data_IF_648636577267
#
_entry.id   IF_648636577267
#
_cell.length_a   1.000
_cell.length_b   1.000
_cell.length_c   1.000
_cell.angle_alpha   90.00
_cell.angle_beta   90.00
_cell.angle_gamma   90.00
#
_symmetry.space_group_name_H-M   'P 1'
#
loop_
_entity.id
_entity.type
_entity.pdbx_description
1 polymer ?
#
# COMPACT_ATOMS: atom_id res chain seq x y z
N UNK A 1 -19.88 -10.32 19.48
CA UNK A 1 -19.15 -10.69 18.38
C UNK A 1 -20.69 -10.29 17.38
N UNK A 2 -19.90 -9.57 15.88
CA UNK A 2 -21.11 -9.52 14.72
C UNK A 2 -21.07 -10.86 13.88
N UNK A 3 -22.21 -10.92 13.62
CA UNK A 3 -22.12 -12.26 12.40
C UNK A 3 -20.46 -11.66 11.43
N UNK A 4 -20.38 -10.65 10.89
CA UNK A 4 -19.28 -10.25 10.61
C UNK A 4 -17.97 -10.09 11.10
N UNK A 5 -17.79 -10.55 12.01
CA UNK A 5 -16.72 -10.88 13.02
C UNK A 5 -16.47 -12.45 13.35
N UNK A 6 -17.76 -12.94 13.55
CA UNK A 6 -17.31 -14.57 13.28
C UNK A 6 -17.22 -14.97 11.99
N UNK A 7 -17.46 -14.35 10.93
CA UNK A 7 -17.21 -15.21 9.64
C UNK A 7 -15.89 -15.15 9.30
N UNK A 8 -15.38 -13.72 9.57
CA UNK A 8 -14.20 -13.52 9.62
C UNK A 8 -13.43 -14.38 10.05
N UNK A 9 -13.44 -14.54 11.24
CA UNK A 9 -12.58 -15.86 12.29
C UNK A 9 -12.74 -17.24 11.65
N UNK A 10 -14.16 -17.54 11.52
CA UNK A 10 -14.43 -18.74 10.39
C UNK A 10 -13.05 -19.03 8.94
N UNK A 11 -13.46 -17.51 8.64
CA UNK A 11 -12.51 -18.17 7.33
C UNK A 11 -11.27 -17.82 7.13
N UNK A 12 -10.67 -17.28 8.50
CA UNK A 12 -9.43 -17.00 8.87
C UNK A 12 -8.77 -18.52 9.26
N UNK A 13 -9.37 -19.04 9.98
CA UNK A 13 -9.51 -20.66 10.79
C UNK A 13 -9.09 -21.40 9.80
N UNK A 14 -10.29 -21.37 8.90
CA UNK A 14 -10.13 -22.36 7.97
C UNK A 14 -8.98 -22.11 6.42
N UNK A 15 -8.77 -21.03 6.27
CA UNK A 15 -7.51 -20.56 5.51
C UNK A 15 -6.27 -21.19 6.29
N UNK A 16 -5.78 -20.97 7.74
CA UNK A 16 -4.86 -21.16 8.31
C UNK A 16 -4.84 -22.81 8.88
N UNK A 17 -5.87 -23.58 8.15
CA UNK A 17 -5.63 -24.84 8.89
C UNK A 17 -5.60 -25.49 7.45
N UNK A 18 -6.08 -25.21 6.26
CA UNK A 18 -5.56 -25.31 4.70
C UNK A 18 -4.18 -25.01 4.71
N UNK A 19 -3.72 -24.32 4.50
CA UNK A 19 -2.30 -23.72 5.25
C UNK A 19 -1.28 -24.65 5.59
N UNK A 20 -1.90 -25.52 6.87
CA UNK A 20 -0.31 -26.27 7.76
C UNK A 20 -1.27 -27.71 6.73
N UNK A 21 -2.51 -28.27 6.19
CA UNK A 21 -2.59 -29.25 5.63
C UNK A 21 -1.62 -29.63 4.40
N UNK A 22 -1.43 -28.01 3.32
CA UNK A 22 -0.62 -27.81 2.74
C UNK A 22 0.49 -27.78 2.92
N UNK A 23 0.74 -27.47 3.97
CA UNK A 23 2.82 -27.34 4.10
C UNK A 23 2.66 -28.89 4.42
N UNK A 24 2.12 -29.96 5.24
CA UNK A 24 2.53 -31.15 5.10
C UNK A 24 2.59 -31.93 3.80
N UNK A 25 1.51 -31.73 2.78
CA UNK A 25 1.91 -32.01 1.60
C UNK A 25 2.70 -31.91 0.17
N UNK A 26 2.67 -30.32 0.59
CA UNK A 26 4.17 -29.52 -0.06
C UNK A 26 5.65 -30.42 0.24
N UNK A 27 5.62 -30.49 1.08
CA UNK A 27 6.44 -31.39 1.98
C UNK A 27 7.51 -30.21 2.17
N UNK A 28 9.02 -30.76 2.38
CA UNK A 28 10.24 -29.64 2.60
C UNK A 28 10.90 -29.19 1.47
N UNK A 29 11.20 -27.22 1.94
CA UNK A 29 12.42 -27.05 1.08
C UNK A 29 13.28 -27.95 0.51
N UNK A 30 14.18 -27.84 -0.53
CA UNK A 30 15.26 -28.31 -0.73
C UNK A 30 16.49 -28.09 0.33
N UNK A 31 17.10 -29.17 0.90
CA UNK A 31 18.37 -28.54 1.59
C UNK A 31 19.68 -27.87 0.87
N UNK A 32 19.52 -26.85 1.81
CA UNK A 32 20.45 -25.73 1.71
C UNK A 32 21.80 -25.30 2.83
N UNK A 33 22.56 -24.93 2.33
CA UNK A 33 23.47 -24.80 3.32
C UNK A 33 23.51 -23.42 3.92
N UNK A 34 23.59 -23.35 5.12
CA UNK A 34 23.84 -21.96 5.76
C UNK A 34 23.37 -21.26 5.53
N UNK A 35 22.80 -19.71 6.08
CA UNK A 35 22.68 -18.81 4.80
C UNK A 35 23.91 -17.88 5.16
N UNK A 36 24.02 -17.44 3.78
CA UNK A 36 25.38 -16.92 4.13
C UNK A 36 25.02 -15.71 2.72
N UNK A 37 25.23 -14.06 3.66
CA UNK A 37 24.59 -13.09 2.61
C UNK A 37 25.68 -12.67 1.38
N UNK A 38 26.77 -13.35 1.18
CA UNK A 38 27.91 -12.78 0.12
C UNK A 38 27.65 -13.53 -0.54
N UNK A 39 26.78 -14.46 -0.83
CA UNK A 39 25.89 -15.72 -1.89
C UNK A 39 24.97 -15.38 -2.53
N UNK A 40 24.26 -13.71 -1.78
CA UNK A 40 23.14 -13.43 -2.76
C UNK A 40 23.58 -12.77 -3.91
N UNK A 41 22.83 -13.19 -4.90
CA UNK A 41 23.26 -12.58 -6.14
C UNK A 41 21.58 -12.43 -7.26
N UNK A 42 20.58 -13.34 -6.50
CA UNK A 42 19.34 -13.36 -7.08
C UNK A 42 18.38 -12.72 -6.08
N UNK A 43 17.35 -11.71 -5.93
CA UNK A 43 15.79 -11.85 -4.71
C UNK A 43 15.36 -11.95 -5.67
N UNK A 44 13.66 -12.72 -5.49
CA UNK A 44 12.42 -12.72 -5.59
C UNK A 44 11.58 -11.98 -4.53
N UNK A 45 10.88 -11.14 -4.87
CA UNK A 45 10.09 -10.89 -3.90
C UNK A 45 8.71 -10.84 -4.06
N UNK A 46 7.81 -11.13 -3.39
CA UNK A 46 6.03 -11.94 -4.04
C UNK A 46 5.52 -10.75 -3.46
N UNK A 47 4.73 -9.64 -4.35
CA UNK A 47 3.87 -8.33 -4.24
C UNK A 47 2.57 -8.30 -5.34
N UNK A 48 1.73 -9.41 -5.32
CA UNK A 48 0.76 -10.06 -6.31
C UNK A 48 -0.37 -9.70 -5.68
N UNK A 49 -0.39 -9.13 -4.50
CA UNK A 49 -1.89 -8.55 -3.99
C UNK A 49 -2.62 -7.50 -4.30
N UNK A 50 -2.05 -6.58 -5.52
CA UNK A 50 -2.99 -5.26 -6.42
C UNK A 50 -3.01 -4.71 -5.29
N UNK A 51 -2.64 -4.49 -4.49
CA UNK A 51 -2.64 -3.36 -3.40
C UNK A 51 -1.34 -1.66 -3.68
N UNK A 52 -1.59 -0.82 -4.22
CA UNK A 52 -1.19 0.19 -4.67
C UNK A 52 -0.05 0.57 -3.38
N UNK A 53 -0.81 0.65 -2.17
CA UNK A 53 0.07 1.80 -0.96
C UNK A 53 0.75 0.43 -0.63
N UNK A 54 0.66 -0.80 -0.63
CA UNK A 54 1.54 -2.12 -0.20
C UNK A 54 2.77 -2.11 -0.72
N UNK A 55 2.62 -1.77 -2.43
CA UNK A 55 3.23 -1.88 -2.93
C UNK A 55 4.70 -0.65 -3.15
N UNK A 56 3.84 0.75 -2.73
CA UNK A 56 4.73 2.37 -2.70
C UNK A 56 5.21 1.54 -0.91
N UNK A 57 5.09 1.80 0.09
CA UNK A 57 5.38 1.24 1.21
C UNK A 57 6.63 0.13 1.10
N UNK A 58 6.36 -0.71 -0.01
CA UNK A 58 7.61 -1.46 0.00
C UNK A 58 9.12 -0.91 -0.67
N UNK A 59 9.08 0.06 -1.28
CA UNK A 59 10.02 1.02 -1.82
C UNK A 59 11.01 0.64 -0.38
N UNK A 60 10.65 1.42 0.58
CA UNK A 60 11.48 0.92 2.07
C UNK A 60 12.33 -0.61 1.86
N UNK A 61 11.41 -1.31 1.56
CA UNK A 61 12.46 -2.73 1.56
C UNK A 61 13.43 -2.88 0.79
N UNK A 62 12.82 -2.28 -0.50
CA UNK A 62 13.40 -2.73 -2.05
C UNK A 62 15.03 -1.56 -1.75
N UNK A 63 14.47 -0.59 -1.39
CA UNK A 63 16.02 0.42 -0.99
C UNK A 63 17.34 -0.77 -0.12
N UNK A 64 16.30 -0.75 1.32
CA UNK A 64 16.86 -1.70 2.17
C UNK A 64 17.87 -2.91 1.81
N UNK A 65 17.16 -3.74 0.48
CA UNK A 65 17.77 -5.02 0.06
C UNK A 65 18.97 -4.08 -0.62
N UNK A 66 19.03 -3.44 -1.93
CA UNK A 66 19.98 -3.00 -2.44
C UNK A 66 21.22 -2.33 -1.69
N UNK A 67 20.91 -1.65 -0.70
CA UNK A 67 21.78 -1.13 0.52
C UNK A 67 22.56 -2.45 0.65
N UNK A 68 21.83 -3.65 1.05
CA UNK A 68 22.60 -4.89 1.73
C UNK A 68 23.40 -5.75 0.85
N UNK A 69 22.61 -5.97 -0.82
CA UNK A 69 22.93 -6.72 -1.60
C UNK A 69 23.38 -5.64 -2.71
N UNK A 70 24.37 -4.99 -2.81
CA UNK A 70 24.31 -3.56 -3.92
C UNK A 70 24.28 -4.18 -5.26
N UNK A 71 24.95 -5.54 -5.64
CA UNK A 71 25.20 -6.17 -6.79
C UNK A 71 23.83 -7.20 -7.00
N UNK A 72 23.61 -7.58 -6.52
CA UNK A 72 22.25 -8.35 -6.33
C UNK A 72 20.63 -7.84 -7.70
N UNK A 73 20.63 -8.68 -7.76
CA UNK A 73 19.06 -8.68 -8.76
C UNK A 73 18.23 -8.64 -8.36
N UNK A 74 17.18 -7.83 -7.84
CA UNK A 74 15.51 -7.85 -7.39
C UNK A 74 14.51 -8.18 -8.58
N UNK A 75 13.87 -9.45 -8.58
CA UNK A 75 12.78 -9.21 -9.43
C UNK A 75 11.84 -9.41 -8.42
N UNK A 76 10.56 -8.75 -8.94
CA UNK A 76 9.15 -9.17 -8.14
C UNK A 76 8.54 -9.50 -8.93
N UNK A 77 7.23 -10.42 -8.17
CA UNK A 77 5.91 -10.78 -9.06
C UNK A 77 5.20 -9.96 -8.34
N UNK A 78 4.70 -9.05 -9.02
CA UNK A 78 3.46 -8.25 -9.35
C UNK A 78 2.02 -8.69 -10.10
N UNK A 79 0.76 -8.43 -9.13
CA UNK A 79 -0.49 -7.90 -9.29
C UNK A 79 -0.50 -6.82 -10.82
N UNK A 80 -1.69 -6.62 -11.25
CA UNK A 80 -1.54 -6.00 -12.61
C UNK A 80 -1.74 -4.61 -12.39
N UNK A 81 -2.31 -4.54 -10.78
CA UNK A 81 -2.70 -2.86 -10.59
C UNK A 81 -1.33 -2.25 -9.66
N UNK A 82 -0.73 -3.38 -9.03
CA UNK A 82 0.31 -2.82 -7.94
C UNK A 82 1.22 -2.41 -8.90
N UNK A 83 1.97 -3.13 -10.23
CA UNK A 83 3.32 -3.05 -11.07
C UNK A 83 3.02 -1.51 -11.58
N UNK A 84 2.18 -1.01 -11.70
CA UNK A 84 2.03 0.53 -11.92
C UNK A 84 3.24 1.21 -11.20
N UNK A 85 3.32 1.08 -9.61
CA UNK A 85 4.04 1.57 -8.87
C UNK A 85 5.21 1.20 -8.65
N UNK A 86 5.63 -0.36 -9.04
CA UNK A 86 6.91 -0.98 -8.77
C UNK A 86 7.98 -0.74 -10.10
N UNK A 87 7.30 -0.35 -11.15
CA UNK A 87 7.62 -0.32 -12.62
C UNK A 87 9.00 0.49 -12.54
N UNK A 88 9.01 1.53 -11.95
CA UNK A 88 9.61 2.71 -11.74
C UNK A 88 10.44 2.82 -10.97
N UNK A 89 10.34 1.96 -9.66
CA UNK A 89 11.44 1.65 -8.48
C UNK A 89 12.87 1.41 -9.20
N UNK A 90 13.79 1.75 -8.72
CA UNK A 90 15.30 2.16 -9.25
C UNK A 90 15.61 0.50 -8.65
N UNK A 91 15.61 -0.03 -7.50
CA UNK A 91 15.42 -0.95 -7.04
C UNK A 91 15.12 -2.09 -7.72
N UNK A 92 14.13 -2.11 -8.92
CA UNK A 92 13.34 -3.65 -9.50
C UNK A 92 14.59 -3.50 -10.67
N UNK A 93 14.95 -4.90 -10.78
CA UNK A 93 15.65 -5.40 -11.95
C UNK A 93 14.61 -5.50 -12.89
N UNK A 94 13.91 -6.90 -12.14
CA UNK A 94 12.88 -7.41 -13.01
C UNK A 94 11.67 -7.39 -12.48
N UNK A 95 10.18 -6.75 -13.48
CA UNK A 95 8.89 -7.12 -12.64
C UNK A 95 7.95 -8.45 -13.91
N UNK A 96 7.86 -9.25 -12.78
CA UNK A 96 6.93 -10.44 -13.09
C UNK A 96 5.36 -10.52 -13.10
N UNK A 97 4.02 -11.06 -13.52
CA UNK A 97 3.15 -10.95 -13.61
C UNK A 97 2.78 -11.90 -12.87
N UNK A 98 1.71 -11.78 -12.18
CA UNK A 98 0.78 -13.24 -11.25
C UNK A 98 -0.07 -12.60 -10.65
N UNK A 99 -1.60 -13.16 -10.99
CA UNK A 99 -2.56 -13.11 -10.04
C UNK A 99 -2.32 -13.94 -8.93
N UNK A 100 -3.50 -13.69 -7.97
CA UNK A 100 -3.67 -14.58 -6.90
C UNK A 100 -3.86 -16.35 -6.67
N UNK A 101 -4.57 -16.21 -7.84
CA UNK A 101 -4.61 -17.18 -7.94
C UNK A 101 -3.83 -19.03 -8.31
N UNK A 102 -3.82 -20.43 -7.79
CA UNK A 102 -3.16 -21.06 -7.59
C UNK A 102 -2.08 -21.56 -8.70
N UNK A 103 -2.71 -21.29 -10.28
CA UNK A 103 -2.54 -21.81 -11.01
C UNK A 103 -1.49 -20.88 -12.01
N UNK A 104 -2.29 -19.53 -11.67
CA UNK A 104 -1.30 -18.04 -11.85
C UNK A 104 -0.11 -18.56 -11.35
N UNK A 105 -0.09 -18.64 -9.93
CA UNK A 105 1.39 -18.67 -9.16
C UNK A 105 2.10 -19.56 -9.89
N UNK A 106 1.39 -20.85 -9.71
CA UNK A 106 1.97 -21.83 -9.87
C UNK A 106 3.07 -22.06 -10.91
N UNK A 107 2.58 -21.71 -12.29
CA UNK A 107 2.53 -20.83 -13.92
C UNK A 107 4.04 -20.27 -13.90
N UNK A 108 3.89 -18.92 -13.10
CA UNK A 108 4.84 -18.21 -12.83
C UNK A 108 5.89 -18.58 -12.28
N UNK A 109 5.94 -19.41 -11.30
CA UNK A 109 7.28 -20.45 -10.03
C UNK A 109 7.57 -21.28 -11.30
N UNK A 110 7.21 -22.15 -12.06
CA UNK A 110 7.98 -22.96 -13.19
C UNK A 110 8.72 -22.24 -14.38
N UNK A 111 8.25 -20.88 -14.46
CA UNK A 111 8.74 -20.09 -15.58
C UNK A 111 9.94 -19.50 -15.07
N UNK A 112 10.07 -19.11 -13.68
CA UNK A 112 10.84 -18.66 -12.93
C UNK A 112 11.88 -19.71 -12.37
N UNK A 113 11.73 -20.98 -11.88
CA UNK A 113 12.34 -21.70 -11.60
C UNK A 113 13.99 -22.18 -12.44
N UNK A 114 14.20 -21.59 -13.02
CA UNK A 114 15.73 -21.82 -14.20
C UNK A 114 16.28 -20.42 -13.90
N UNK A 115 15.78 -19.36 -13.21
CA UNK A 115 16.36 -18.70 -12.68
C UNK A 115 17.32 -18.94 -11.82
N UNK A 116 17.01 -19.59 -10.75
CA UNK A 116 17.44 -19.69 -9.77
C UNK A 116 18.04 -18.78 -8.69
N UNK A 117 16.62 -18.55 -8.03
CA UNK A 117 16.86 -17.69 -6.94
C UNK A 117 17.72 -17.94 -5.77
N UNK A 118 19.03 -16.92 -5.43
CA UNK A 118 19.16 -17.36 -3.88
C UNK A 118 18.29 -17.04 -2.77
N UNK A 119 17.48 -15.41 -2.82
CA UNK A 119 16.67 -15.36 -1.75
C UNK A 119 15.48 -15.14 -2.35
N UNK A 120 14.19 -15.38 -1.71
CA UNK A 120 12.94 -15.39 -1.77
C UNK A 120 12.72 -14.86 -0.24
N UNK A 121 11.49 -13.63 -0.94
CA UNK A 121 10.77 -12.97 0.04
C UNK A 121 9.17 -12.99 0.69
N UNK A 122 8.78 -13.65 1.35
CA UNK A 122 7.39 -13.34 1.58
C UNK A 122 7.03 -12.96 2.72
N UNK A 123 6.69 -11.68 2.48
CA UNK A 123 6.67 -10.94 3.87
C UNK A 123 4.80 -10.80 4.18
N UNK A 124 3.72 -11.55 3.68
CA UNK A 124 2.51 -11.60 3.76
C UNK A 124 2.35 -12.16 5.51
N UNK A 125 1.20 -11.33 6.38
CA UNK A 125 1.36 -12.29 7.49
C UNK A 125 0.87 -13.53 7.83
N UNK A 126 0.19 -14.70 6.67
CA UNK A 126 0.07 -15.67 6.27
C UNK A 126 0.27 -16.25 5.24
N UNK A 127 0.97 -17.53 5.13
CA UNK A 127 0.88 -17.68 3.88
C UNK A 127 -0.60 -18.38 3.20
N UNK A 128 -0.83 -18.33 1.72
CA UNK A 128 -1.94 -18.93 1.18
C UNK A 128 -1.25 -20.27 0.54
N UNK A 129 -2.36 -21.18 0.23
CA UNK A 129 -2.17 -22.29 -0.77
C UNK A 129 -0.97 -21.82 -1.87
N UNK A 130 -1.50 -20.68 -2.40
CA UNK A 130 -1.20 -20.40 -3.32
C UNK A 130 0.07 -20.04 -4.00
N UNK A 131 0.58 -18.99 -2.34
CA UNK A 131 2.02 -18.68 -2.62
C UNK A 131 3.07 -19.91 -2.02
N UNK A 132 2.35 -20.95 -1.17
CA UNK A 132 3.28 -22.54 -0.81
C UNK A 132 3.69 -22.83 -1.95
N UNK A 133 2.52 -23.31 -3.05
CA UNK A 133 2.57 -23.89 -4.21
C UNK A 133 3.82 -23.25 -4.58
N UNK A 134 3.77 -21.93 -4.91
CA UNK A 134 4.47 -20.89 -6.04
C UNK A 134 6.32 -21.29 -5.46
N UNK A 135 6.03 -21.01 -4.31
CA UNK A 135 8.00 -21.27 -3.49
C UNK A 135 8.24 -22.90 -3.61
N UNK A 136 7.17 -23.89 -3.64
CA UNK A 136 7.33 -25.46 -3.96
C UNK A 136 7.88 -25.59 -4.92
N UNK A 137 7.30 -24.71 -6.39
CA UNK A 137 7.98 -25.31 -7.68
C UNK A 137 9.29 -24.17 -8.26
N UNK A 138 9.27 -22.88 -7.22
CA UNK A 138 10.19 -22.10 -7.25
C UNK A 138 11.52 -23.00 -7.22
N UNK A 139 11.89 -22.93 -5.98
CA UNK A 139 12.88 -24.15 -5.15
C UNK A 139 14.27 -22.65 -4.92
N UNK A 140 13.98 -21.68 -4.26
CA UNK A 140 14.85 -20.82 -4.00
C UNK A 140 16.06 -21.26 -2.94
N UNK A 141 17.10 -21.22 -3.29
CA UNK A 141 18.34 -21.44 -1.89
C UNK A 141 17.71 -21.02 -0.49
N UNK A 142 17.57 -20.18 -0.72
CA UNK A 142 16.84 -19.39 1.06
C UNK A 142 15.08 -18.80 0.44
N UNK A 143 14.39 -18.72 1.74
CA UNK A 143 13.21 -18.45 1.68
C UNK A 143 12.99 -18.13 2.84
N UNK A 144 12.59 -16.85 2.92
CA UNK A 144 12.23 -16.27 4.28
C UNK A 144 10.83 -15.90 4.24
N UNK A 145 10.41 -15.47 5.80
CA UNK A 145 8.89 -15.33 6.09
C UNK A 145 9.04 -15.29 7.51
N UNK A 146 7.90 -14.52 7.95
CA UNK A 146 7.88 -14.25 9.97
C UNK A 146 6.89 -15.44 9.92
N UNK A 147 6.96 -15.72 11.48
CA UNK A 147 6.31 -16.92 11.87
C UNK A 147 6.25 -18.10 11.06
N UNK A 148 6.88 -18.60 10.40
CA UNK A 148 7.04 -19.66 9.28
C UNK A 148 7.75 -20.61 10.10
N UNK A 149 7.75 -21.30 11.13
CA UNK A 149 7.97 -22.01 11.53
C UNK A 149 7.49 -23.63 11.17
N UNK A 150 6.20 -23.51 11.04
CA UNK A 150 5.67 -24.91 10.64
C UNK A 150 5.16 -24.90 9.60
N UNK A 151 6.24 -23.86 8.75
CA UNK A 151 5.86 -24.48 7.12
C UNK A 151 7.49 -24.79 6.74
N UNK A 152 7.36 -26.19 6.24
CA UNK A 152 9.06 -26.68 5.96
C UNK A 152 9.52 -26.29 5.05
N UNK A 153 8.77 -25.43 4.22
CA UNK A 153 9.18 -24.80 2.72
C UNK A 153 10.13 -23.65 3.63
N UNK A 154 9.92 -22.82 4.04
CA UNK A 154 10.74 -21.84 4.47
C UNK A 154 11.98 -22.43 5.67
N UNK A 155 13.21 -21.90 5.26
CA UNK A 155 14.43 -21.75 5.71
C UNK A 155 14.91 -21.28 6.45
N UNK A 156 14.15 -19.83 6.62
CA UNK A 156 14.40 -18.55 7.44
C UNK A 156 13.44 -17.90 7.65
N UNK A 157 13.27 -17.84 9.22
CA UNK A 157 12.02 -17.38 9.72
C UNK A 157 12.26 -16.91 11.04
N UNK A 158 11.82 -15.68 11.42
CA UNK A 158 11.89 -15.63 12.79
C UNK A 158 10.61 -14.74 13.08
N UNK A 159 10.48 -14.64 14.57
CA UNK A 159 9.65 -14.23 15.04
C UNK A 159 8.83 -13.21 15.34
N UNK A 160 7.65 -12.69 15.32
CA UNK A 160 7.16 -10.87 15.32
C UNK A 160 5.90 -11.31 15.63
N UNK A 161 5.40 -10.06 16.11
CA UNK A 161 3.86 -9.98 15.95
C UNK A 161 3.70 -8.38 15.39
N UNK A 162 3.12 -9.30 14.12
CA UNK A 162 2.93 -8.46 13.07
C UNK A 162 1.47 -7.30 13.52
N UNK A 163 0.84 -8.23 14.34
CA UNK A 163 -0.63 -6.97 14.67
C UNK A 163 -0.36 -5.22 15.29
N UNK A 164 0.96 -5.49 15.55
CA UNK A 164 1.01 -4.12 16.23
C UNK A 164 2.10 -3.48 15.71
N UNK A 165 3.35 -4.10 15.14
CA UNK A 165 4.31 -3.64 14.41
C UNK A 165 3.77 -3.01 12.85
N UNK A 166 4.31 -1.26 12.89
CA UNK A 166 4.27 -0.60 11.66
C UNK A 166 4.62 -1.44 10.43
N UNK A 167 4.08 -1.47 9.41
CA UNK A 167 5.18 -2.04 8.10
C UNK A 167 6.46 -1.91 7.79
N UNK A 168 6.99 -0.75 7.66
CA UNK A 168 8.27 -0.44 7.69
C UNK A 168 9.60 -0.87 8.95
N UNK A 169 9.01 -1.65 10.39
CA UNK A 169 9.85 -2.06 11.35
C UNK A 169 9.58 -3.90 11.13
N UNK A 170 9.09 -4.03 10.12
CA UNK A 170 8.59 -5.60 9.76
C UNK A 170 9.59 -5.56 8.87
N UNK A 171 10.22 -4.51 7.69
CA UNK A 171 10.81 -4.48 6.45
C UNK A 171 12.01 -4.40 7.36
N UNK A 172 12.40 -3.53 8.27
CA UNK A 172 13.31 -3.67 9.32
C UNK A 172 14.00 -4.89 9.55
N UNK A 173 12.95 -5.54 10.35
CA UNK A 173 13.25 -7.15 11.56
C UNK A 173 13.83 -7.91 10.17
N UNK A 174 12.78 -7.69 9.38
CA UNK A 174 13.70 -8.74 8.12
C UNK A 174 15.05 -8.42 7.53
N UNK A 175 15.54 -7.28 7.03
CA UNK A 175 16.70 -6.74 6.81
C UNK A 175 17.61 -6.68 7.81
N UNK A 176 17.38 -6.74 9.06
CA UNK A 176 18.21 -6.98 10.36
C UNK A 176 18.68 -8.58 10.45
N UNK A 177 17.46 -9.59 9.98
CA UNK A 177 17.77 -10.95 10.39
C UNK A 177 19.03 -10.92 8.56
N UNK A 178 18.90 -10.24 7.49
CA UNK A 178 19.46 -11.09 6.48
C UNK A 178 20.56 -10.51 6.62
N UNK A 179 21.29 -9.33 7.72
CA UNK A 179 22.65 -8.93 8.20
C UNK A 179 22.74 -7.88 7.64
N UNK A 180 22.01 -6.48 7.57
CA UNK A 180 21.71 -5.29 7.18
C UNK A 180 21.97 -4.49 8.94
N UNK A 181 23.04 -3.63 8.96
CA UNK A 181 23.59 -3.38 10.34
C UNK A 181 23.36 -1.84 9.90
N UNK A 182 23.31 -1.11 9.01
CA UNK A 182 23.03 0.56 8.29
C UNK A 182 21.69 0.97 9.56
N UNK A 183 21.32 2.28 9.61
CA UNK A 183 19.79 2.84 9.50
C UNK A 183 19.27 2.54 8.53
N UNK A 184 18.27 2.22 9.15
CA UNK A 184 16.83 1.75 7.66
C UNK A 184 16.55 3.18 7.09
N UNK A 185 16.66 3.93 6.39
CA UNK A 185 15.71 5.11 5.67
C UNK A 185 14.30 4.52 5.67
N UNK A 186 13.06 4.92 6.23
CA UNK A 186 12.01 4.81 6.30
C UNK A 186 10.85 5.32 5.21
N UNK A 187 11.84 6.33 4.54
CA UNK A 187 10.36 7.23 3.91
C UNK A 187 10.62 6.39 2.32
N UNK A 188 9.09 6.64 1.78
CA UNK A 188 8.28 6.08 0.72
C UNK A 188 9.03 6.87 -0.48
N UNK A 189 9.63 5.87 -1.18
CA UNK A 189 9.79 6.12 -2.59
C UNK A 189 8.98 6.12 -4.20
N UNK A 190 8.82 7.38 -4.83
CA UNK A 190 7.87 7.34 -5.95
C UNK A 190 8.22 8.36 -6.84
N UNK A 191 8.40 7.84 -8.07
CA UNK A 191 8.96 8.49 -9.21
C UNK A 191 7.73 8.95 -10.11
N UNK A 192 7.63 9.75 -9.84
CA UNK A 192 6.25 11.05 -11.07
C UNK A 192 7.26 11.56 -12.24
N UNK A 193 6.59 10.90 -13.56
CA UNK A 193 7.07 11.37 -14.93
C UNK A 193 6.86 12.67 -15.34
N UNK A 194 7.88 13.40 -15.95
CA UNK A 194 7.14 14.68 -16.92
C UNK A 194 5.85 14.53 -17.51
N UNK A 195 5.94 13.66 -18.10
CA UNK A 195 4.47 13.60 -18.64
C UNK A 195 3.41 13.26 -17.69
N UNK A 196 3.31 13.36 -16.52
CA UNK A 196 2.24 13.72 -15.62
C UNK A 196 2.62 14.73 -15.13
N UNK A 197 3.74 15.95 -15.19
CA UNK A 197 3.99 16.90 -14.50
C UNK A 197 3.50 17.82 -15.42
N UNK A 198 3.37 17.63 -17.03
CA UNK A 198 2.76 18.58 -17.80
C UNK A 198 0.99 18.17 -17.76
N UNK A 199 0.63 17.08 -17.93
CA UNK A 199 -1.17 16.96 -17.82
C UNK A 199 -1.39 17.86 -16.31
N UNK A 200 -0.73 17.23 -15.31
CA UNK A 200 -1.49 18.04 -14.15
C UNK A 200 -0.84 19.69 -14.22
N UNK A 201 -0.46 20.36 -14.96
CA UNK A 201 0.23 21.45 -15.24
C UNK A 201 -0.82 22.56 -16.06
N UNK A 202 -1.28 21.39 -17.45
CA UNK A 202 -2.79 21.88 -17.81
C UNK A 202 -3.63 21.81 -17.15
N UNK A 203 -4.18 20.90 -16.50
CA UNK A 203 -5.25 20.91 -16.08
C UNK A 203 -5.13 22.27 -15.09
N UNK A 204 -4.43 22.17 -14.30
CA UNK A 204 -4.14 23.52 -13.39
C UNK A 204 -4.36 24.98 -13.68
N UNK A 205 -3.75 25.16 -14.79
CA UNK A 205 -4.19 26.01 -15.60
C UNK A 205 -5.01 26.35 -16.53
N UNK A 206 -6.37 25.37 -16.38
CA UNK A 206 -7.60 25.52 -16.34
C UNK A 206 -8.05 26.30 -15.51
N UNK A 207 -7.74 25.77 -14.31
CA UNK A 207 -8.75 26.17 -13.16
C UNK A 207 -9.00 27.55 -13.07
N UNK A 208 -10.18 28.48 -12.44
CA UNK A 208 -9.96 29.90 -12.36
C UNK A 208 -9.77 29.71 -10.39
N UNK A 209 -8.93 29.96 -10.29
CA UNK A 209 -8.61 30.23 -8.92
C UNK A 209 -9.57 31.02 -7.81
N UNK A 210 -9.46 32.20 -8.51
CA UNK A 210 -10.06 32.97 -7.90
C UNK A 210 -9.41 34.00 -6.69
N UNK A 211 -7.98 33.62 -6.16
CA UNK A 211 -7.05 34.07 -5.19
C UNK A 211 -7.86 32.87 -3.84
N UNK A 212 -8.71 31.91 -3.86
CA UNK A 212 -8.51 30.60 -2.88
C UNK A 212 -7.20 29.79 -2.85
N UNK A 213 -7.65 28.79 -1.93
CA UNK A 213 -6.93 27.92 -1.74
C UNK A 213 -7.17 26.34 -2.97
N UNK A 214 -6.08 25.83 -3.23
CA UNK A 214 -6.41 24.36 -3.50
C UNK A 214 -6.93 23.54 -2.57
N UNK A 215 -7.85 22.61 -2.95
CA UNK A 215 -8.56 21.80 -1.85
C UNK A 215 -8.22 20.24 -2.87
N UNK A 216 -7.56 19.41 -2.79
CA UNK A 216 -7.56 18.08 -3.34
C UNK A 216 -7.99 17.13 -2.16
N UNK A 217 -9.45 16.28 -3.22
CA UNK A 217 -9.94 15.47 -2.39
C UNK A 217 -10.09 13.93 -2.65
N UNK A 218 -10.03 13.12 -2.35
CA UNK A 218 -9.78 11.53 -2.62
C UNK A 218 -11.07 10.90 -1.85
N UNK A 219 -12.24 11.41 -2.58
CA UNK A 219 -13.54 11.08 -1.51
C UNK A 219 -13.73 9.26 -1.32
N UNK A 220 -13.17 9.08 -2.36
CA UNK A 220 -13.48 7.49 -2.19
C UNK A 220 -12.19 6.79 -1.91
N UNK A 221 -12.78 5.48 -1.18
CA UNK A 221 -11.93 4.07 -0.81
C UNK A 221 -12.15 2.61 -1.33
N UNK A 222 -11.51 1.76 -1.05
CA UNK A 222 -12.00 0.50 -1.96
C UNK A 222 -13.13 0.03 -1.58
N UNK A 223 -13.83 0.16 -0.30
CA UNK A 223 -15.20 0.40 0.83
C UNK A 223 -15.99 1.02 0.70
N UNK A 224 -17.11 1.11 0.44
CA UNK A 224 -17.86 2.10 0.67
C UNK A 224 -18.33 2.91 2.30
N UNK A 225 -17.59 1.76 3.01
CA UNK A 225 -17.68 2.23 4.50
C UNK A 225 -16.59 3.18 4.84
N UNK A 226 -15.97 2.99 4.02
CA UNK A 226 -14.18 3.79 3.94
C UNK A 226 -14.54 5.18 3.55
N UNK A 227 -15.15 5.29 2.61
CA UNK A 227 -15.68 6.59 1.51
C UNK A 227 -16.20 7.97 2.21
N UNK A 228 -16.08 8.86 1.49
CA UNK A 228 -16.43 9.71 2.11
C UNK A 228 -17.97 10.13 1.08
N UNK A 229 -18.92 10.33 2.06
CA UNK A 229 -20.38 10.79 1.23
C UNK A 229 -20.35 12.27 0.69
N UNK A 230 -21.39 12.21 -0.43
CA UNK A 230 -21.48 13.44 -0.81
C UNK A 230 -21.81 14.42 -0.52
N UNK A 231 -22.58 14.28 0.43
CA UNK A 231 -22.66 15.38 1.41
C UNK A 231 -21.67 16.63 1.90
N UNK A 232 -20.84 15.18 2.82
CA UNK A 232 -19.80 15.79 3.39
C UNK A 232 -19.20 17.09 2.71
N UNK A 233 -18.50 16.28 1.20
CA UNK A 233 -17.42 17.33 0.48
C UNK A 233 -18.78 18.26 0.10
N UNK A 234 -19.83 18.05 -0.44
CA UNK A 234 -20.34 19.31 -0.44
C UNK A 234 -20.89 20.25 0.56
N UNK A 235 -20.75 20.03 1.95
CA UNK A 235 -21.05 20.67 3.25
C UNK A 235 -19.73 21.52 3.66
N UNK A 236 -18.15 20.54 3.06
CA UNK A 236 -17.09 21.08 3.06
C UNK A 236 -17.18 22.51 1.94
N UNK A 237 -17.38 22.28 0.86
CA UNK A 237 -17.33 23.50 -0.22
C UNK A 237 -18.19 24.44 0.36
N UNK A 238 -19.35 24.63 0.89
CA UNK A 238 -19.82 25.52 1.48
C UNK A 238 -19.32 26.41 2.50
N UNK A 239 -18.66 25.69 3.43
CA UNK A 239 -18.01 26.07 4.77
C UNK A 239 -16.63 26.88 3.94
N UNK A 240 -16.12 26.20 3.05
CA UNK A 240 -14.84 26.76 2.44
C UNK A 240 -15.45 27.67 0.75
N UNK A 241 -16.37 28.36 0.96
CA UNK A 241 -16.69 29.45 -0.48
C UNK A 241 -15.63 29.98 -1.34
N UNK A 242 -14.44 29.96 -1.03
CA UNK A 242 -13.93 31.13 -1.79
C UNK A 242 -12.46 29.92 -2.54
N UNK A 243 -12.49 28.40 -1.53
CA UNK A 243 -11.60 27.60 -1.94
C UNK A 243 -12.33 26.42 -2.63
N UNK A 244 -11.49 26.25 -3.95
CA UNK A 244 -11.56 25.13 -5.14
C UNK A 244 -11.47 23.84 -4.52
N UNK A 245 -12.45 22.95 -4.81
CA UNK A 245 -12.09 21.43 -4.69
C UNK A 245 -12.24 21.18 -6.09
N UNK A 246 -10.71 20.16 -5.88
CA UNK A 246 -10.97 19.18 -6.72
C UNK A 246 -11.12 17.50 -6.63
N UNK A 247 -11.42 16.97 -7.26
CA UNK A 247 -12.50 15.43 -6.70
C UNK A 247 -11.57 14.29 -7.65
N UNK A 248 -10.63 13.88 -7.13
CA UNK A 248 -10.01 12.74 -7.65
C UNK A 248 -10.82 11.39 -7.57
N UNK A 249 -10.31 10.63 -8.78
CA UNK A 249 -10.94 9.33 -9.36
C UNK A 249 -11.35 9.36 -10.38
N UNK A 250 -11.58 7.59 -10.92
CA UNK A 250 -12.10 7.69 -12.24
C UNK A 250 -13.62 7.99 -11.91
N UNK A 251 -14.07 8.28 -13.56
CA UNK A 251 -14.86 9.09 -14.14
C UNK A 251 -16.46 8.42 -13.96
N UNK A 252 -16.56 7.05 -13.87
CA UNK A 252 -17.02 6.16 -13.82
C UNK A 252 -18.13 6.18 -12.19
N UNK A 253 -16.65 5.96 -11.37
CA UNK A 253 -16.69 5.92 -10.24
C UNK A 253 -17.25 7.32 -9.47
N UNK A 254 -16.72 8.48 -9.90
CA UNK A 254 -16.94 9.57 -9.40
C UNK A 254 -18.47 9.79 -9.86
N UNK A 255 -18.70 9.73 -11.35
CA UNK A 255 -20.57 9.69 -11.47
C UNK A 255 -21.20 9.47 -10.83
N UNK A 256 -20.77 7.93 -10.57
CA UNK A 256 -22.13 7.05 -9.37
C UNK A 256 -22.13 7.76 -7.61
N UNK A 257 -20.75 8.03 -7.69
CA UNK A 257 -20.77 8.91 -6.28
C UNK A 257 -21.45 10.01 -6.24
N UNK A 258 -21.58 10.70 -6.91
CA UNK A 258 -22.40 12.13 -7.15
C UNK A 258 -23.83 12.02 -7.33
N UNK A 259 -24.03 10.75 -7.96
CA UNK A 259 -25.82 10.23 -8.03
C UNK A 259 -26.71 11.96 -8.81
N UNK A 260 -25.87 12.00 -9.88
CA UNK A 260 -26.59 12.88 -10.56
C UNK A 260 -26.51 14.27 -10.02
N UNK A 261 -25.91 14.67 -9.05
CA UNK A 261 -25.94 16.10 -8.30
C UNK A 261 -24.92 16.96 -9.37
N UNK A 262 -25.29 18.03 -9.32
CA UNK A 262 -24.26 18.96 -9.99
C UNK A 262 -23.50 19.47 -8.95
N UNK A 263 -21.90 19.59 -9.77
CA UNK A 263 -21.11 20.32 -9.12
C UNK A 263 -21.11 21.97 -8.82
N UNK A 264 -20.64 22.46 -7.22
CA UNK A 264 -20.83 23.50 -6.76
C UNK A 264 -19.75 24.43 -7.57
N UNK A 265 -19.64 25.69 -8.47
CA UNK A 265 -19.37 26.50 -8.60
C UNK A 265 -17.80 26.57 -8.94
N UNK A 266 -16.98 26.17 -7.60
CA UNK A 266 -15.89 26.22 -7.14
C UNK A 266 -15.20 24.48 -7.01
N UNK A 267 -15.95 23.36 -7.93
CA UNK A 267 -15.90 22.29 -7.56
C UNK A 267 -15.70 21.57 -8.96
N UNK A 268 -14.53 20.97 -9.39
CA UNK A 268 -14.45 20.14 -10.31
C UNK A 268 -13.45 18.76 -10.20
N UNK A 269 -14.06 17.80 -11.29
CA UNK A 269 -13.36 16.99 -11.42
C UNK A 269 -12.03 16.40 -12.35
N UNK A 270 -10.83 15.38 -11.74
CA UNK A 270 -9.96 15.09 -12.34
C UNK A 270 -9.41 13.82 -12.28
N UNK A 271 -9.93 13.71 -13.02
CA UNK A 271 -10.27 11.72 -13.78
C UNK A 271 -9.28 11.36 -14.56
N UNK A 272 -7.34 12.13 -14.79
CA UNK A 272 -6.39 11.74 -15.22
C UNK A 272 -6.05 10.15 -14.13
N UNK A 273 -4.53 9.44 -14.81
CA UNK A 273 -3.80 8.38 -13.85
C UNK A 273 -3.83 9.17 -12.67
N UNK A 274 -2.90 7.89 -12.09
CA UNK A 274 -2.50 8.32 -10.31
C UNK A 274 -1.19 9.20 -10.39
N UNK A 275 -0.45 8.93 -11.17
CA UNK A 275 0.69 10.03 -11.29
C UNK A 275 0.37 11.62 -11.65
N UNK A 276 -0.68 11.73 -12.53
CA UNK A 276 -1.10 12.86 -12.90
C UNK A 276 -1.96 13.71 -11.88
N UNK A 277 -2.75 12.65 -10.74
CA UNK A 277 -3.18 13.17 -9.77
C UNK A 277 -2.27 13.17 -8.31
N UNK A 278 -0.99 12.30 -8.38
CA UNK A 278 -0.14 13.07 -7.36
C UNK A 278 0.24 13.76 -7.82
N UNK A 279 1.05 14.20 -9.37
CA UNK A 279 1.88 15.39 -9.48
C UNK A 279 0.27 16.63 -8.95
N UNK A 280 -1.26 16.80 -9.15
CA UNK A 280 -1.72 17.56 -8.86
C UNK A 280 -1.95 18.05 -7.14
N UNK A 281 -1.83 16.64 -6.53
CA UNK A 281 -2.40 16.98 -5.31
C UNK A 281 -1.09 17.44 -4.44
N UNK A 282 0.14 17.40 -5.37
CA UNK A 282 1.51 18.11 -4.65
C UNK A 282 1.75 19.71 -4.98
N UNK A 283 0.48 20.43 -5.60
CA UNK A 283 0.23 21.44 -5.73
C UNK A 283 -1.05 22.18 -4.69
N UNK A 284 -1.44 21.18 -4.48
CA UNK A 284 -2.61 21.68 -3.60
C UNK A 284 -2.07 21.83 -2.12
N UNK A 285 -2.70 22.99 -1.31
CA UNK A 285 -2.62 23.33 -0.18
C UNK A 285 -2.77 22.32 0.77
N UNK A 286 -3.94 21.49 0.84
CA UNK A 286 -4.42 20.03 0.89
C UNK A 286 -4.81 19.58 0.85
N UNK A 287 -4.59 17.80 0.71
CA UNK A 287 -4.99 16.97 0.73
C UNK A 287 -6.26 16.27 1.67
N UNK A 288 -7.37 15.75 1.08
CA UNK A 288 -8.38 15.03 2.20
C UNK A 288 -8.62 13.93 1.64
N UNK A 289 -8.19 12.87 2.48
CA UNK A 289 -8.35 11.33 2.34
C UNK A 289 -8.90 10.34 2.89
N UNK A 290 -9.76 9.09 2.85
CA UNK A 290 -9.72 8.56 3.72
C UNK A 290 -8.52 7.82 3.93
N UNK A 291 -8.57 6.60 4.41
CA UNK A 291 -7.48 5.56 4.59
C UNK A 291 -7.65 4.20 3.68
N UNK A 292 -6.41 5.36 2.33
CA UNK A 292 -6.52 4.64 0.92
C UNK A 292 -4.79 4.81 0.88
N UNK A 293 -4.42 4.27 -0.29
CA UNK A 293 -3.28 4.80 -0.95
C UNK A 293 -2.80 6.06 -1.23
N UNK A 294 -3.47 6.91 -1.21
CA UNK A 294 -3.23 8.46 -1.23
C UNK A 294 -2.82 8.72 0.16
N UNK A 295 -2.71 8.05 1.63
CA UNK A 295 -2.16 8.30 2.53
C UNK A 295 -0.41 8.48 2.27
N UNK A 296 -0.48 6.97 1.48
CA UNK A 296 1.32 6.30 1.81
C UNK A 296 1.53 7.73 0.46
N UNK A 297 0.87 7.84 -0.65
CA UNK A 297 1.62 8.50 -1.76
C UNK A 297 1.83 9.94 -0.77
N UNK A 298 1.23 10.59 -0.18
CA UNK A 298 1.35 11.87 0.62
C UNK A 298 2.19 11.88 1.33
N UNK A 299 2.80 10.52 2.15
CA UNK A 299 4.10 10.63 2.91
C UNK A 299 5.27 10.21 2.00
N UNK A 300 5.00 9.96 0.72
CA UNK A 300 6.25 9.75 -0.38
C UNK A 300 6.33 10.98 -0.78
N UNK A 301 5.23 12.34 -0.96
CA UNK A 301 5.76 13.27 -1.73
C UNK A 301 5.56 14.79 -0.81
N UNK A 302 5.53 14.10 0.22
CA UNK A 302 5.28 15.20 1.94
C UNK A 302 3.94 16.12 1.22
N UNK A 303 3.08 15.44 0.92
CA UNK A 303 2.19 16.26 0.60
C UNK A 303 1.23 16.85 1.89
N UNK A 304 0.91 18.10 2.33
CA UNK A 304 0.06 18.37 3.71
C UNK A 304 -1.29 17.83 3.06
N UNK A 305 -1.49 16.78 4.04
CA UNK A 305 -2.87 15.98 4.35
C UNK A 305 -3.65 16.21 5.32
N UNK A 306 -5.08 16.21 5.46
CA UNK A 306 -5.91 15.45 6.63
C UNK A 306 -5.85 13.96 5.86
N UNK A 307 -5.64 13.05 6.60
CA UNK A 307 -6.34 11.48 6.81
C UNK A 307 -6.98 10.99 7.44
N UNK A 308 -8.72 10.33 6.81
CA UNK A 308 -9.74 10.03 8.20
C UNK A 308 -9.75 8.33 7.92
N UNK A 309 -9.16 7.66 9.16
CA UNK A 309 -9.21 6.73 9.79
C UNK A 309 -10.55 6.24 10.50
N UNK A 310 -11.00 5.29 10.07
CA UNK A 310 -11.37 4.62 11.44
C UNK A 310 -10.49 3.53 12.40
N UNK A 311 -11.05 4.52 13.50
CA UNK A 311 -10.69 3.96 15.00
C UNK A 311 -10.53 5.14 16.16
N UNK A 312 -10.00 4.64 17.27
CA UNK A 312 -10.22 5.68 18.32
C UNK A 312 -9.10 6.14 18.89
N UNK A 313 -8.58 7.10 19.59
CA UNK A 313 -7.07 7.40 19.93
C UNK A 313 -6.67 6.71 21.37
N UNK A 314 -6.48 5.30 20.93
CA UNK A 314 -6.32 4.38 22.13
C UNK A 314 -4.32 3.88 21.80
N UNK A 315 -3.60 4.31 22.46
CA UNK A 315 -2.32 4.48 22.28
C UNK A 315 -1.65 3.17 23.24
N UNK A 316 -0.85 2.07 22.89
CA UNK A 316 -0.26 1.79 21.44
C UNK A 316 -1.76 1.60 20.30
N UNK A 317 -1.41 1.80 19.42
CA UNK A 317 -2.39 1.35 18.39
C UNK A 317 -2.79 -0.26 17.94
N UNK A 318 -3.26 -0.70 17.54
CA UNK A 318 -4.04 -1.65 17.38
C UNK A 318 -4.27 -1.92 16.19
N UNK A 319 -4.21 -3.11 15.35
CA UNK A 319 -5.01 -3.70 14.01
C UNK A 319 -4.22 -2.81 12.94
N UNK A 320 -5.05 -2.46 11.69
CA UNK A 320 -5.03 -1.38 10.65
C UNK A 320 -4.25 -0.25 10.99
N UNK A 321 -4.49 0.11 12.03
CA UNK A 321 -3.77 1.45 12.28
C UNK A 321 -2.24 1.28 12.98
N UNK A 322 -1.95 0.47 13.54
CA UNK A 322 -1.20 0.15 14.03
C UNK A 322 0.22 -0.16 12.83
N UNK A 323 -0.11 -0.87 11.96
CA UNK A 323 0.58 -1.39 10.80
C UNK A 323 0.73 -0.41 9.44
N UNK A 324 -0.02 0.68 9.65
CA UNK A 324 -0.19 1.31 8.14
C UNK A 324 -0.54 2.82 8.77
N UNK A 325 -0.33 3.49 9.79
CA UNK A 325 -0.39 4.86 9.97
C UNK A 325 0.63 5.79 9.44
N UNK A 326 0.20 7.00 8.67
CA UNK A 326 1.26 7.90 7.92
C UNK A 326 2.89 8.02 9.13
N UNK A 327 3.44 7.64 8.80
CA UNK A 327 4.89 8.53 9.67
C UNK A 327 5.66 9.94 9.23
N UNK A 328 4.94 10.26 7.96
CA UNK A 328 5.17 11.42 7.60
C UNK A 328 4.14 13.21 8.72
N UNK A 329 4.82 13.59 9.00
CA UNK A 329 4.28 14.67 9.67
C UNK A 329 3.45 15.39 9.01
N UNK A 330 3.74 15.32 8.22
CA UNK A 330 2.36 16.45 6.50
C UNK A 330 1.10 15.65 7.10
N UNK A 331 1.11 14.29 7.07
CA UNK A 331 0.10 13.44 6.76
C UNK A 331 -0.77 13.73 8.46
N UNK A 332 -1.85 14.34 8.72
CA UNK A 332 -2.82 14.63 9.63
C UNK A 332 -3.60 13.64 10.06
N UNK A 333 -3.58 12.91 10.99
CA UNK A 333 -4.89 12.09 10.96
C UNK A 333 -6.03 12.17 11.93
N UNK A 334 -6.83 12.18 11.44
CA UNK A 334 -8.30 12.10 12.05
C UNK A 334 -8.99 11.02 12.05
N UNK A 335 -9.07 10.34 13.64
CA UNK A 335 -9.55 9.04 14.14
C UNK A 335 -11.03 9.48 14.40
N UNK A 336 -11.86 8.48 13.89
CA UNK A 336 -13.34 8.55 13.82
C UNK A 336 -13.83 6.91 14.15
N UNK A 337 -14.47 6.74 14.96
CA UNK A 337 -14.75 5.55 15.85
C UNK A 337 -15.94 4.55 14.72
N UNK A 338 -16.42 5.55 14.05
CA UNK A 338 -17.78 4.79 12.94
C UNK A 338 -17.37 4.91 11.55
N UNK A 339 -18.00 4.67 10.66
CA UNK A 339 -18.03 4.82 9.41
C UNK A 339 -17.59 6.30 8.50
N UNK A 340 -16.45 6.19 7.75
CA UNK A 340 -16.14 7.81 6.95
C UNK A 340 -17.02 8.72 6.88
N UNK A 341 -18.10 8.37 5.96
CA UNK A 341 -19.49 8.87 5.85
C UNK A 341 -19.77 9.53 6.80
N UNK A 342 -19.98 8.99 7.93
CA UNK A 342 -20.61 9.66 9.40
C UNK A 342 -19.64 10.93 10.35
N UNK A 343 -18.86 11.04 9.69
CA UNK A 343 -17.91 12.35 9.95
C UNK A 343 -18.94 13.54 9.96
N UNK A 344 -18.58 14.09 11.00
CA UNK A 344 -20.00 15.49 10.93
C UNK A 344 -18.54 16.60 10.12
N UNK A 345 -19.43 17.28 9.17
CA UNK A 345 -18.52 18.26 8.41
C UNK A 345 -17.95 18.94 9.35
N UNK A 346 -18.42 19.81 10.02
CA UNK A 346 -17.57 20.38 11.13
C UNK A 346 -16.15 20.13 11.75
N UNK A 347 -15.97 18.85 11.89
CA UNK A 347 -14.87 17.71 12.04
C UNK A 347 -13.63 17.94 11.32
N UNK A 348 -14.50 17.80 10.00
CA UNK A 348 -13.68 17.83 8.79
C UNK A 348 -13.17 19.14 8.71
N UNK A 349 -13.85 20.10 8.83
CA UNK A 349 -13.44 21.87 8.28
C UNK A 349 -12.90 21.71 9.20
N UNK A 350 -12.64 21.60 10.47
CA UNK A 350 -11.91 22.16 12.01
C UNK A 350 -10.41 21.65 11.00
N UNK A 351 -9.97 20.18 11.07
CA UNK A 351 -9.19 19.57 10.90
C UNK A 351 -8.35 20.10 9.53
N UNK A 352 -9.20 20.42 8.20
CA UNK A 352 -9.10 21.02 7.23
C UNK A 352 -8.51 22.32 7.55
N UNK A 353 -8.83 23.15 8.49
CA UNK A 353 -9.14 24.56 8.81
C UNK A 353 -7.33 24.79 9.46
N UNK A 354 -7.04 23.85 10.60
CA UNK A 354 -5.68 23.67 11.24
C UNK A 354 -4.49 23.07 9.94
N UNK A 355 -5.15 22.47 8.83
CA UNK A 355 -3.70 21.76 7.69
C UNK A 355 -3.54 23.65 7.02
N UNK A 356 -4.55 24.63 6.98
CA UNK A 356 -4.92 25.25 6.13
C UNK A 356 -4.26 26.88 6.38
N UNK A 357 -4.09 27.04 7.69
CA UNK A 357 -3.62 27.97 8.15
C UNK A 357 -1.90 27.78 8.79
#
# INVERSE_FOLDING_TARGET
>A
MTFREWNNRKNNWLRAQKGEWAAKLLGRAPMSDAYNPQKVQKILLLRNDNKLGDALVSSVLLRGLKALFPTADIDVVAGKSNATILRNNPAVSTLYFATEGLASLISCGLKLRGKQYDLYLDLDEKPTLASLAFLKVLQPRWSFGFNRQQYPLYNLTTTMDLSVCHITARYEACLRFLGYQGKLDTSYEIKLSESAKVAAGQFLSTLQWGGGRLIVVNPLAASRHRSFSAEQIFGLATVFPNDTFVLLGQESKLRKWLNGRALLPRMVTFTSGIFESAVLAQQANVLLTPDTFWVHLACALHISTVAVYQGKEEFPYKGNIAVWRPLDPAVKMLLWPGEQKDVPVYMLAQVLQEKLN
#
